data_IF_713290362661
#
_entry.id   IF_713290362661
#
_cell.length_a   1.000
_cell.length_b   1.000
_cell.length_c   1.000
_cell.angle_alpha   90.00
_cell.angle_beta   90.00
_cell.angle_gamma   90.00
#
_symmetry.space_group_name_H-M   'P 1'
#
loop_
_entity.id
_entity.type
_entity.pdbx_description
1 polymer ?
#
# COMPACT_ATOMS: atom_id res chain seq x y z
N UNK A 1 -0.28 -12.14 -19.50
CA UNK A 1 -1.46 -12.61 -18.38
C UNK A 1 -1.92 -11.59 -17.73
N UNK A 2 -1.47 -10.59 -17.06
CA UNK A 2 -1.58 -9.55 -16.12
C UNK A 2 -2.66 -8.92 -16.48
N UNK A 3 -2.75 -8.19 -17.72
CA UNK A 3 -3.83 -7.12 -17.87
C UNK A 3 -5.37 -7.94 -18.02
N UNK A 4 -5.24 -8.48 -17.82
CA UNK A 4 -6.87 -9.60 -17.53
C UNK A 4 -7.37 -9.64 -15.97
N UNK A 5 -6.01 -9.31 -15.25
CA UNK A 5 -6.49 -9.27 -13.61
C UNK A 5 -6.86 -7.99 -13.25
N UNK A 6 -6.42 -7.06 -13.70
CA UNK A 6 -7.36 -5.77 -14.01
C UNK A 6 -8.72 -5.67 -13.98
N UNK A 7 -8.96 -6.67 -14.72
CA UNK A 7 -10.74 -6.47 -15.33
C UNK A 7 -11.53 -6.89 -14.81
N UNK A 8 -10.58 -8.32 -14.09
CA UNK A 8 -12.06 -8.76 -12.89
C UNK A 8 -11.32 -9.60 -11.94
N UNK A 9 -11.70 -7.81 -11.01
CA UNK A 9 -11.20 -8.61 -10.08
C UNK A 9 -11.41 -9.83 -8.85
N UNK A 10 -10.75 -10.35 -8.37
CA UNK A 10 -11.50 -11.60 -6.90
C UNK A 10 -11.66 -11.01 -5.91
N UNK A 11 -12.91 -11.87 -5.23
CA UNK A 11 -13.23 -11.19 -3.77
C UNK A 11 -12.14 -10.78 -2.73
N UNK A 12 -12.50 -9.63 -2.24
CA UNK A 12 -11.74 -9.31 -0.76
C UNK A 12 -12.46 -9.67 0.09
N UNK A 13 -12.11 -10.63 1.54
CA UNK A 13 -13.34 -10.76 2.19
C UNK A 13 -13.40 -9.16 2.99
N UNK A 14 -15.84 -9.05 2.93
CA UNK A 14 -15.37 -8.01 3.67
C UNK A 14 -14.65 -7.55 5.05
N UNK A 15 -14.45 -8.37 5.86
CA UNK A 15 -14.22 -8.05 6.62
C UNK A 15 -12.70 -7.59 6.80
N UNK A 16 -11.69 -8.04 5.80
CA UNK A 16 -10.33 -7.18 5.82
C UNK A 16 -10.91 -6.27 5.24
N UNK A 17 -11.72 -5.88 4.37
CA UNK A 17 -11.83 -4.03 4.02
C UNK A 17 -12.23 -3.46 5.25
N UNK A 18 -13.34 -4.02 5.98
CA UNK A 18 -13.49 -3.38 7.02
C UNK A 18 -12.63 -2.95 8.22
N UNK A 19 -11.58 -3.75 8.34
CA UNK A 19 -10.35 -3.84 9.33
C UNK A 19 -9.97 -2.84 8.86
N UNK A 20 -9.45 -2.53 7.34
CA UNK A 20 -8.73 -1.43 7.07
C UNK A 20 -9.13 0.29 6.94
N UNK A 21 -10.48 0.23 6.70
CA UNK A 21 -11.05 1.62 6.38
C UNK A 21 -10.82 2.15 7.70
N UNK A 22 -11.17 2.10 9.04
CA UNK A 22 -10.97 2.95 9.88
C UNK A 22 -9.44 3.87 10.17
N UNK A 23 -8.60 2.77 10.05
CA UNK A 23 -7.32 3.04 10.03
C UNK A 23 -6.72 3.88 8.72
N UNK A 24 -7.53 3.87 7.62
CA UNK A 24 -7.14 4.74 6.39
C UNK A 24 -8.03 5.58 6.18
N UNK A 25 -9.13 6.29 6.99
CA UNK A 25 -9.40 7.22 7.38
C UNK A 25 -9.04 8.46 8.41
N UNK A 26 -8.43 7.76 9.37
CA UNK A 26 -7.30 8.26 10.29
C UNK A 26 -6.37 9.08 9.81
N UNK A 27 -5.48 7.82 8.84
CA UNK A 27 -4.59 8.62 7.66
C UNK A 27 -5.03 9.73 6.79
N UNK A 28 -6.06 9.67 6.60
CA UNK A 28 -6.47 10.42 5.65
C UNK A 28 -6.94 11.53 6.18
N UNK A 29 -7.65 11.86 7.33
CA UNK A 29 -7.70 12.78 8.15
C UNK A 29 -6.52 13.67 9.15
N UNK A 30 -5.22 12.92 9.00
CA UNK A 30 -4.14 13.04 9.43
C UNK A 30 -3.26 14.09 8.40
N UNK A 31 -3.09 13.74 6.72
CA UNK A 31 -2.80 13.94 6.11
C UNK A 31 -3.69 15.19 5.28
N UNK A 32 -4.80 15.51 5.87
CA UNK A 32 -5.28 16.67 5.62
C UNK A 32 -6.02 17.67 6.70
N UNK A 33 -5.21 17.29 7.85
CA UNK A 33 -5.69 18.24 9.01
C UNK A 33 -5.12 19.87 8.86
N UNK A 34 -3.89 20.18 8.08
CA UNK A 34 -3.79 21.55 7.70
C UNK A 34 -4.33 22.03 6.32
N UNK A 35 -5.56 21.13 5.81
CA UNK A 35 -6.06 21.24 4.70
C UNK A 35 -6.15 20.96 3.66
N UNK A 36 -6.97 20.68 2.40
CA UNK A 36 -6.87 19.93 1.28
C UNK A 36 -5.99 19.46 0.52
N UNK A 37 -5.09 18.32 0.14
CA UNK A 37 -4.13 18.07 -0.62
C UNK A 37 -4.73 17.16 -1.94
N UNK A 38 -4.40 18.41 -2.87
CA UNK A 38 -4.79 17.92 -4.28
C UNK A 38 -4.48 16.43 -4.54
N UNK A 39 -5.38 15.68 -5.13
CA UNK A 39 -5.02 14.74 -5.59
C UNK A 39 -4.61 13.50 -4.58
N UNK A 40 -4.85 13.52 -3.49
CA UNK A 40 -4.48 12.75 -2.40
C UNK A 40 -4.91 11.30 -2.58
N UNK A 41 -4.45 10.12 -2.94
CA UNK A 41 -4.76 8.69 -3.27
C UNK A 41 -4.84 7.64 -1.80
N UNK A 42 -5.30 7.48 -1.10
CA UNK A 42 -4.69 6.31 -0.19
C UNK A 42 -5.52 5.03 -0.29
N UNK A 43 -4.78 3.76 -0.14
CA UNK A 43 -5.32 2.40 0.06
C UNK A 43 -4.36 1.41 0.76
N UNK A 44 -4.86 0.39 1.56
CA UNK A 44 -4.14 -0.59 1.08
C UNK A 44 -4.33 -2.10 0.20
N UNK A 45 -3.07 -2.36 -0.15
CA UNK A 45 -2.53 -4.23 -0.54
C UNK A 45 -2.23 -4.96 0.59
N UNK A 46 -2.81 -6.29 0.07
CA UNK A 46 -2.14 -7.79 0.68
C UNK A 46 -1.35 -8.13 0.13
N UNK A 47 -0.81 -9.26 0.61
CA UNK A 47 0.38 -9.80 0.04
C UNK A 47 -0.56 -11.21 0.14
N UNK A 48 -0.52 -11.71 -1.49
CA UNK A 48 -1.01 -13.09 -1.81
C UNK A 48 -0.18 -13.41 -2.41
N UNK A 49 -0.12 -15.24 -2.91
CA UNK A 49 0.20 -16.04 -3.89
C UNK A 49 -1.04 -16.39 -4.94
N UNK A 50 -0.90 -16.52 -6.09
CA UNK A 50 -1.52 -17.13 -7.11
C UNK A 50 -0.55 -17.58 -8.32
N UNK A 51 -0.89 -19.10 -8.15
CA UNK A 51 -0.72 -19.91 -9.36
C UNK A 51 0.99 -20.36 -8.80
N UNK A 52 1.45 -19.93 -7.84
CA UNK A 52 3.13 -20.08 -7.07
C UNK A 52 4.08 -18.09 -7.34
N UNK A 53 2.60 -17.59 -7.59
CA UNK A 53 4.16 -16.08 -7.88
C UNK A 53 3.20 -15.25 -6.72
N UNK A 54 3.95 -13.85 -6.61
CA UNK A 54 3.54 -13.14 -5.38
C UNK A 54 2.98 -11.73 -6.15
N UNK A 55 1.77 -11.46 -5.88
CA UNK A 55 1.15 -10.23 -5.96
C UNK A 55 0.61 -9.28 -4.64
N UNK A 56 -0.26 -8.50 -4.90
CA UNK A 56 -0.42 -7.58 -4.41
C UNK A 56 -1.98 -7.16 -4.58
N UNK A 57 -2.87 -7.92 -3.89
CA UNK A 57 -4.56 -7.49 -3.86
C UNK A 57 -4.79 -6.23 -3.24
N UNK A 58 -5.22 -5.57 -3.58
CA UNK A 58 -6.25 -3.93 -3.40
C UNK A 58 -7.26 -4.32 -2.47
N UNK A 59 -6.77 -4.29 -1.38
CA UNK A 59 -7.94 -4.50 -0.30
C UNK A 59 -9.32 -3.55 -0.01
N UNK A 60 -8.87 -2.20 -0.43
CA UNK A 60 -9.95 -1.06 -0.58
C UNK A 60 -10.21 -0.28 -1.70
N UNK A 61 -11.26 0.21 -2.13
CA UNK A 61 -10.98 1.28 -3.23
C UNK A 61 -10.05 2.24 -2.56
N UNK A 62 -9.68 3.56 -3.47
CA UNK A 62 -9.13 4.62 -2.72
C UNK A 62 -9.94 5.61 -2.59
N UNK A 63 -9.75 6.12 -0.97
CA UNK A 63 -10.42 6.95 -0.34
C UNK A 63 -10.79 7.95 -0.67
N UNK A 64 -12.01 8.46 -0.69
CA UNK A 64 -12.75 9.53 -1.76
C UNK A 64 -12.59 9.10 -2.71
N UNK A 65 -12.54 8.21 -3.67
CA UNK A 65 -13.05 7.69 -5.18
C UNK A 65 -14.34 8.09 -5.59
N UNK A 66 -14.86 9.11 -6.01
CA UNK A 66 -16.39 8.97 -6.32
C UNK A 66 -16.05 8.53 -8.04
N UNK A 67 -17.60 7.60 -8.08
CA UNK A 67 -17.97 7.71 -9.25
C UNK A 67 -18.38 5.97 -9.43
N UNK A 68 -19.05 5.82 -10.79
CA UNK A 68 -18.58 4.41 -11.06
C UNK A 68 -17.67 3.46 -11.09
N UNK A 69 -16.21 3.96 -10.99
CA UNK A 69 -15.36 2.73 -11.24
C UNK A 69 -14.55 2.70 -9.81
N UNK A 70 -15.41 3.18 -8.43
CA UNK A 70 -15.11 3.19 -7.23
C UNK A 70 -14.80 1.60 -6.36
N UNK A 71 -16.23 0.95 -7.59
CA UNK A 71 -16.43 -0.42 -6.82
C UNK A 71 -15.93 -1.28 -7.24
N UNK A 72 -14.75 -1.18 -8.67
CA UNK A 72 -14.28 -1.60 -9.75
C UNK A 72 -12.56 -1.70 -9.46
N UNK A 73 -12.44 -1.20 -8.31
CA UNK A 73 -10.75 -1.40 -7.81
C UNK A 73 -10.28 -1.95 -6.51
N UNK A 74 -11.39 -2.30 -5.64
CA UNK A 74 -11.13 -2.86 -5.12
C UNK A 74 -11.08 -4.70 -5.87
N UNK A 75 -9.83 -5.18 -4.98
CA UNK A 75 -9.49 -6.92 -5.35
C UNK A 75 -8.48 -6.67 -6.29
N UNK A 76 -8.39 -5.39 -7.15
CA UNK A 76 -7.21 -6.01 -8.44
C UNK A 76 -5.91 -6.24 -7.97
N UNK A 77 -5.08 -6.41 -8.91
CA UNK A 77 -4.20 -7.70 -8.65
C UNK A 77 -3.03 -6.78 -9.05
N UNK A 78 -1.89 -6.52 -8.63
CA UNK A 78 -0.79 -6.10 -8.87
C UNK A 78 0.58 -6.86 -8.69
N UNK A 79 1.52 -7.06 -9.72
CA UNK A 79 2.65 -7.98 -9.77
C UNK A 79 3.55 -7.15 -8.60
N UNK A 80 4.00 -8.11 -7.87
CA UNK A 80 4.93 -7.72 -6.67
C UNK A 80 6.23 -7.03 -7.23
N UNK A 81 6.23 -7.08 -8.10
CA UNK A 81 7.33 -5.82 -9.17
C UNK A 81 7.09 -4.83 -9.21
N UNK A 82 5.69 -4.23 -9.21
CA UNK A 82 4.98 -2.63 -9.83
C UNK A 82 5.41 -1.94 -9.12
N UNK A 83 6.22 -1.19 -9.10
CA UNK A 83 6.56 0.48 -9.16
C UNK A 83 7.19 0.44 -7.56
N UNK A 84 6.44 1.65 -7.21
CA UNK A 84 7.24 1.89 -5.74
C UNK A 84 6.90 0.95 -4.77
N UNK A 85 5.22 0.24 -5.00
CA UNK A 85 4.96 -0.82 -4.07
C UNK A 85 5.59 -1.83 -4.26
N UNK A 86 6.25 -2.50 -5.45
CA UNK A 86 7.06 -3.72 -5.83
C UNK A 86 8.41 -3.78 -5.05
N UNK A 87 9.19 -2.20 -4.89
CA UNK A 87 10.40 -1.74 -4.11
C UNK A 87 9.78 -1.96 -2.68
N UNK A 88 8.73 -1.63 -2.13
CA UNK A 88 8.56 -1.71 -0.88
C UNK A 88 8.30 -3.19 -0.30
N UNK A 89 7.41 -3.76 -1.52
CA UNK A 89 7.02 -5.53 -1.03
C UNK A 89 8.66 -5.95 -1.07
N UNK A 90 9.55 -6.12 -2.30
CA UNK A 90 10.64 -6.71 -2.36
C UNK A 90 12.02 -6.51 -1.05
N UNK A 91 12.02 -4.81 -0.64
CA UNK A 91 13.07 -4.79 -0.03
C UNK A 91 12.70 -4.92 1.76
N UNK A 92 11.20 -5.42 1.60
CA UNK A 92 10.26 -4.91 3.23
C UNK A 92 10.88 -3.02 3.69
N UNK A 93 11.06 -2.57 3.01
CA UNK A 93 11.50 -1.24 3.29
C UNK A 93 10.58 0.00 3.39
N UNK A 94 10.71 0.80 3.93
CA UNK A 94 9.40 2.34 3.20
C UNK A 94 10.24 2.96 2.08
N UNK A 95 9.37 2.98 1.25
CA UNK A 95 9.74 4.03 0.07
C UNK A 95 8.90 5.15 -0.33
N UNK A 96 9.91 6.37 -0.56
CA UNK A 96 8.82 7.70 -0.84
C UNK A 96 9.58 8.04 -2.32
N UNK A 97 9.01 9.00 -2.88
CA UNK A 97 9.37 10.38 -3.60
C UNK A 97 10.47 10.62 -3.21
N UNK A 98 11.59 10.96 -3.81
CA UNK A 98 12.94 12.07 -3.16
C UNK A 98 12.08 13.47 -3.24
N UNK A 99 13.32 13.91 -2.52
CA UNK A 99 12.80 16.13 -2.21
C UNK A 99 13.43 16.08 -3.49
N UNK A 100 12.52 17.14 -4.38
CA UNK A 100 12.51 17.89 -5.16
C UNK A 100 12.63 19.48 -5.47
N UNK A 101 13.50 20.38 -5.99
CA UNK A 101 13.49 21.46 -5.67
C UNK A 101 12.06 22.31 -6.53
N UNK A 102 11.65 21.34 -7.63
CA UNK A 102 10.64 22.14 -8.49
C UNK A 102 9.99 20.88 -9.48
N UNK A 103 8.80 20.93 -9.63
CA UNK A 103 7.84 20.00 -10.42
C UNK A 103 9.01 19.70 -11.79
N UNK A 104 9.37 20.98 -12.55
CA UNK A 104 10.83 20.39 -13.78
C UNK A 104 11.09 19.39 -13.65
N UNK A 105 11.73 19.81 -12.06
CA UNK A 105 13.39 18.90 -12.10
C UNK A 105 13.12 17.67 -11.83
N UNK A 106 11.47 17.31 -11.11
CA UNK A 106 11.04 15.75 -11.13
C UNK A 106 10.73 15.40 -12.53
N UNK A 107 9.74 15.72 -13.47
CA UNK A 107 9.73 15.99 -14.79
C UNK A 107 10.64 15.34 -15.43
N UNK A 108 11.79 16.10 -15.34
CA UNK A 108 13.04 15.76 -16.09
C UNK A 108 13.52 14.17 -15.36
N UNK A 109 13.73 14.27 -14.61
CA UNK A 109 13.45 12.50 -14.10
C UNK A 109 12.94 11.37 -14.14
N UNK A 110 11.45 11.78 -14.20
CA UNK A 110 10.30 10.96 -14.96
C UNK A 110 10.82 10.67 -16.42
N UNK A 111 11.22 11.85 -17.17
CA UNK A 111 11.32 11.40 -19.04
C UNK A 111 12.67 10.40 -18.98
N UNK A 112 13.18 10.16 -18.05
CA UNK A 112 14.08 8.68 -17.78
C UNK A 112 13.41 7.60 -18.27
N UNK A 113 12.34 7.36 -17.67
CA UNK A 113 11.32 5.76 -17.39
C UNK A 113 10.49 6.34 -18.07
N UNK A 114 9.82 7.49 -18.35
CA UNK A 114 8.14 7.26 -18.65
C UNK A 114 8.42 8.62 -19.89
N UNK A 115 7.45 7.39 -20.87
CA UNK A 115 7.12 8.54 -22.30
C UNK A 115 5.36 8.61 -22.01
N UNK A 116 5.49 10.10 -22.41
CA UNK A 116 3.62 10.60 -22.20
C UNK A 116 3.30 11.74 -21.65
N UNK A 117 2.06 12.34 -21.10
CA UNK A 117 1.66 13.15 -20.50
C UNK A 117 2.20 12.77 -18.98
N UNK A 118 3.26 13.69 -18.70
CA UNK A 118 4.03 13.47 -17.44
C UNK A 118 2.60 14.73 -16.39
N UNK A 119 1.78 15.09 -16.62
CA UNK A 119 0.72 16.13 -15.67
C UNK A 119 -0.13 15.17 -15.26
N UNK A 120 0.25 14.06 -15.86
CA UNK A 120 -1.27 12.95 -14.95
C UNK A 120 -0.30 11.97 -14.49
N UNK A 121 0.74 12.67 -13.96
CA UNK A 121 1.59 11.17 -12.62
C UNK A 121 1.63 11.97 -11.64
N UNK A 122 1.46 11.60 -10.72
CA UNK A 122 1.22 11.71 -9.15
C UNK A 122 2.48 12.70 -8.75
N UNK A 123 3.04 13.70 -8.00
CA UNK A 123 3.94 14.36 -7.54
C UNK A 123 4.94 13.86 -6.77
N UNK A 124 4.16 12.82 -5.96
CA UNK A 124 4.63 12.69 -4.46
C UNK A 124 3.54 10.87 -4.34
N UNK A 125 4.67 10.27 -3.66
CA UNK A 125 4.39 9.11 -3.91
C UNK A 125 4.88 8.48 -2.06
N UNK A 126 4.20 7.49 -1.92
CA UNK A 126 4.26 6.41 -0.50
C UNK A 126 4.14 5.17 -0.53
N UNK A 127 4.95 4.49 -0.11
CA UNK A 127 4.57 2.92 0.62
C UNK A 127 5.47 2.42 1.58
N UNK A 128 4.46 1.76 2.73
CA UNK A 128 5.17 1.60 3.59
C UNK A 128 4.64 0.27 3.72
N UNK A 129 5.34 -0.86 3.79
CA UNK A 129 5.07 -2.08 4.24
C UNK A 129 4.90 -2.59 5.64
N UNK A 130 3.59 -3.36 5.77
CA UNK A 130 3.56 -4.10 6.77
C UNK A 130 4.45 -5.53 7.09
N UNK A 131 5.62 -5.64 8.00
CA UNK A 131 6.11 -6.76 8.20
C UNK A 131 5.29 -7.75 8.99
N UNK A 132 5.14 -8.73 8.53
CA UNK A 132 4.87 -10.09 9.40
C UNK A 132 6.00 -10.89 10.44
N UNK A 133 5.63 -11.93 11.21
CA UNK A 133 7.16 -13.03 11.67
C UNK A 133 7.43 -13.01 9.69
N UNK A 134 9.30 -13.40 10.42
CA UNK A 134 10.43 -13.74 9.47
C UNK A 134 10.25 -12.29 8.42
N UNK A 135 9.54 -11.34 8.64
CA UNK A 135 10.09 -9.99 7.82
C UNK A 135 9.13 -10.08 6.86
N UNK A 136 8.42 -10.78 6.67
CA UNK A 136 7.79 -11.18 5.19
C UNK A 136 6.28 -10.26 5.23
N UNK A 137 6.23 -9.40 3.72
CA UNK A 137 5.27 -8.24 3.71
C UNK A 137 3.96 -8.84 3.85
N UNK A 138 2.97 -8.41 4.75
CA UNK A 138 1.44 -8.84 4.87
C UNK A 138 0.84 -7.58 4.41
N UNK A 139 0.71 -6.43 4.98
CA UNK A 139 0.10 -5.19 4.22
C UNK A 139 0.93 -4.58 3.24
N UNK A 140 0.32 -3.28 2.65
CA UNK A 140 1.34 -2.20 2.15
C UNK A 140 0.45 -0.83 2.55
N UNK A 141 0.31 -0.14 3.17
CA UNK A 141 -0.37 1.31 3.02
C UNK A 141 0.28 1.98 1.40
N UNK A 142 -0.76 1.95 0.67
CA UNK A 142 0.06 3.10 -0.23
C UNK A 142 -0.63 4.55 -0.46
N UNK A 143 0.51 5.53 -1.11
CA UNK A 143 -0.51 6.97 -1.28
C UNK A 143 0.31 7.53 -2.02
N UNK A 144 -1.05 8.08 -2.66
CA UNK A 144 -0.11 9.39 -4.07
C UNK A 144 -0.78 10.81 -3.60
N UNK A 145 -0.06 11.60 -4.25
CA UNK A 145 -0.77 12.86 -4.29
C UNK A 145 -0.07 13.90 -5.33
N UNK A 146 -0.86 15.12 -5.79
CA UNK A 146 -0.43 15.67 -6.72
C UNK A 146 0.58 17.58 -6.45
N UNK A 147 1.10 16.96 -5.00
CA UNK A 147 1.56 17.89 -4.09
C UNK A 147 3.12 17.92 -3.56
N UNK A 148 3.82 18.27 -4.56
CA UNK A 148 5.58 18.18 -4.91
C UNK A 148 6.16 18.02 -3.26
N UNK A 149 7.13 17.16 -2.98
CA UNK A 149 7.09 17.05 -1.41
C UNK A 149 6.73 16.29 -0.92
N UNK A 150 5.50 16.01 -0.62
CA UNK A 150 4.63 15.69 -0.33
C UNK A 150 4.86 15.15 1.17
N UNK A 151 5.46 13.78 0.49
CA UNK A 151 5.99 12.54 1.25
C UNK A 151 7.66 12.70 1.72
N UNK A 152 8.20 13.84 1.38
CA UNK A 152 9.44 13.79 1.53
C UNK A 152 9.57 14.52 2.91
N UNK A 153 8.64 14.71 3.52
CA UNK A 153 8.54 15.12 4.77
C UNK A 153 9.14 14.27 6.06
N UNK A 154 10.04 13.90 6.73
CA UNK A 154 10.19 12.90 7.50
C UNK A 154 9.04 12.67 8.67
N UNK A 155 9.24 14.22 9.18
CA UNK A 155 8.24 14.33 10.29
C UNK A 155 7.13 13.49 10.16
N UNK A 156 6.18 14.08 8.86
CA UNK A 156 5.27 13.25 8.24
C UNK A 156 5.21 11.96 8.17
N UNK A 157 5.81 11.14 7.53
CA UNK A 157 6.47 9.63 7.25
C UNK A 157 6.72 9.19 8.52
N UNK A 158 7.22 9.75 9.52
CA UNK A 158 7.37 9.34 10.75
C UNK A 158 6.19 8.92 11.60
N UNK A 159 5.13 10.27 11.82
CA UNK A 159 3.96 9.98 12.25
C UNK A 159 3.43 9.20 11.31
N UNK A 160 2.79 8.67 10.21
CA UNK A 160 2.57 7.89 9.62
C UNK A 160 3.10 6.61 9.67
N UNK A 161 4.15 6.14 9.81
CA UNK A 161 4.74 4.95 10.68
C UNK A 161 4.54 4.81 11.70
N UNK A 162 3.90 5.68 13.10
CA UNK A 162 3.35 5.76 14.18
C UNK A 162 2.24 5.24 14.15
N UNK A 163 1.24 5.80 13.40
CA UNK A 163 -0.14 5.38 13.20
C UNK A 163 -0.07 3.48 12.84
N UNK A 164 0.38 3.35 12.07
CA UNK A 164 0.78 2.09 11.46
C UNK A 164 1.27 1.25 12.24
N UNK A 165 1.71 1.29 13.30
CA UNK A 165 2.48 0.62 14.37
C UNK A 165 1.30 0.22 15.67
N UNK A 166 0.54 1.28 15.58
CA UNK A 166 -0.80 1.17 16.32
C UNK A 166 -1.59 0.08 15.82
N UNK A 167 -1.54 0.31 14.43
CA UNK A 167 -2.55 -1.13 13.31
C UNK A 167 -1.77 -2.62 13.77
N UNK A 168 -0.80 -2.53 13.49
CA UNK A 168 -0.08 -3.88 14.11
C UNK A 168 -0.37 -4.32 15.66
N UNK A 169 -0.35 -3.09 16.36
CA UNK A 169 -0.13 -3.62 17.94
C UNK A 169 -1.82 -4.19 18.16
N UNK A 170 -3.08 -3.39 18.18
CA UNK A 170 -4.14 -3.69 17.73
C UNK A 170 -4.90 -5.37 17.21
N UNK A 171 -3.79 -5.52 15.98
CA UNK A 171 -4.60 -6.90 15.20
C UNK A 171 -3.40 -7.90 15.96
N UNK A 172 -2.45 -8.15 16.43
CA UNK A 172 -1.38 -8.40 17.68
C UNK A 172 -2.01 -8.99 18.82
N UNK A 173 -2.61 -8.10 19.08
CA UNK A 173 -4.06 -7.80 20.27
C UNK A 173 -5.13 -9.27 20.08
N UNK A 174 -5.52 -8.85 18.85
CA UNK A 174 -6.78 -9.67 18.40
C UNK A 174 -6.27 -10.55 17.87
N UNK A 175 -4.86 -11.37 17.66
CA UNK A 175 -4.74 -12.60 17.45
C UNK A 175 -4.93 -12.95 19.35
N UNK A 176 -4.49 -12.69 20.05
CA UNK A 176 -4.17 -13.52 21.44
C UNK A 176 -6.33 -13.24 21.73
N UNK A 177 -6.29 -12.34 21.33
CA UNK A 177 -8.38 -12.21 21.56
C UNK A 177 -9.17 -12.41 20.69
N UNK A 178 -8.97 -13.29 19.61
CA UNK A 178 -10.23 -13.47 18.80
C UNK A 178 -11.39 -13.06 18.80
N UNK A 179 -12.13 -12.31 18.03
CA UNK A 179 -13.65 -12.37 17.83
C UNK A 179 -14.18 -13.73 17.38
N UNK A 180 -14.83 -14.09 17.70
CA UNK A 180 -15.20 -15.93 17.71
C UNK A 180 -15.89 -16.57 16.56
N UNK A 181 -16.21 -15.53 15.89
CA UNK A 181 -17.04 -15.50 13.94
C UNK A 181 -15.95 -15.23 13.62
N UNK A 182 -14.66 -14.09 13.42
CA UNK A 182 -13.38 -13.88 12.65
C UNK A 182 -12.38 -14.74 12.44
N UNK A 183 -11.71 -15.17 11.54
CA UNK A 183 -10.58 -15.89 11.55
C UNK A 183 -10.15 -15.24 10.39
N UNK A 184 -8.23 -15.41 10.30
CA UNK A 184 -7.95 -15.02 9.11
C UNK A 184 -6.83 -16.20 9.01
N UNK A 185 -7.71 -16.11 7.33
CA UNK A 185 -6.89 -17.79 6.85
C UNK A 185 -5.33 -17.00 6.26
N UNK A 186 -4.69 -18.07 6.35
CA UNK A 186 -3.73 -18.10 6.23
C UNK A 186 -3.31 -17.69 4.32
N UNK A 187 -3.10 -17.15 3.96
CA UNK A 187 -2.17 -17.15 2.43
C UNK A 187 -1.16 -17.03 2.79
N UNK A 188 -0.76 -18.23 1.69
CA UNK A 188 0.82 -18.51 1.41
C UNK A 188 1.18 -17.25 0.35
N UNK A 189 2.57 -17.16 0.95
CA UNK A 189 3.70 -16.16 0.11
C UNK A 189 4.13 -16.64 -1.82
N UNK A 190 3.72 -16.11 -2.28
CA UNK A 190 4.04 -16.89 -3.89
C UNK A 190 5.80 -15.44 -4.04
N UNK A 191 6.38 -16.27 -5.07
CA UNK A 191 7.52 -16.32 -5.43
C UNK A 191 7.53 -14.44 -6.44
N UNK A 192 8.25 -13.71 -6.01
CA UNK A 192 8.62 -12.69 -6.76
C UNK A 192 8.19 -12.80 -8.30
N UNK A 193 7.71 -12.29 -8.75
CA UNK A 193 7.70 -12.32 -10.24
C UNK A 193 8.54 -11.17 -10.55
N UNK A 194 9.43 -11.92 -11.10
CA UNK A 194 10.81 -11.25 -11.51
C UNK A 194 10.75 -10.72 -12.95
N UNK A 195 11.01 -9.29 -13.16
CA UNK A 195 10.74 -9.13 -14.53
C UNK A 195 11.60 -7.26 -14.19
N UNK A 196 11.71 -6.42 -15.36
CA UNK A 196 11.79 -5.06 -15.08
C UNK A 196 11.27 -4.20 -13.86
N UNK A 197 11.35 -3.76 -13.11
CA UNK A 197 10.82 -3.40 -12.41
C UNK A 197 10.63 -1.87 -12.54
N UNK A 198 9.14 -1.40 -13.09
CA UNK A 198 8.64 -0.18 -13.78
C UNK A 198 8.98 1.21 -12.66
N UNK A 199 10.16 1.06 -11.72
CA UNK A 199 10.32 1.63 -10.24
C UNK A 199 11.07 2.90 -11.44
N UNK A 200 10.08 3.75 -10.98
CA UNK A 200 10.70 5.61 -11.62
C UNK A 200 12.61 5.78 -10.40
N UNK A 201 12.75 6.23 -11.10
CA UNK A 201 14.23 6.93 -10.54
C UNK A 201 14.31 7.82 -9.13
N UNK A 202 12.72 8.41 -9.51
CA UNK A 202 12.40 9.38 -7.96
C UNK A 202 12.11 8.90 -6.89
N UNK A 203 12.50 6.84 -7.10
CA UNK A 203 12.07 7.13 -5.24
C UNK A 203 13.52 6.16 -4.21
N UNK A 204 13.00 6.69 -3.21
CA UNK A 204 13.95 6.77 -2.39
C UNK A 204 13.57 5.66 -1.38
N UNK A 205 14.23 4.30 -0.57
CA UNK A 205 14.13 3.75 0.18
C UNK A 205 14.21 4.11 1.49
N UNK A 206 14.09 4.17 2.47
CA UNK A 206 14.00 4.68 3.91
C UNK A 206 14.44 3.67 5.02
N UNK A 207 15.87 4.48 5.60
CA UNK A 207 16.85 3.25 6.35
C UNK A 207 15.65 3.63 7.75
N UNK A 208 14.84 4.48 8.12
CA UNK A 208 14.38 5.16 9.30
C UNK A 208 13.21 6.36 8.45
N UNK A 209 12.05 6.05 9.31
CA UNK A 209 12.15 4.76 10.52
C UNK A 209 12.01 3.90 9.96
N UNK A 210 11.76 2.51 10.66
CA UNK A 210 11.75 1.49 10.36
C UNK A 210 10.33 0.60 9.76
N UNK A 211 10.21 -0.01 9.15
CA UNK A 211 8.54 -0.68 8.90
C UNK A 211 8.01 -0.92 10.09
N UNK A 212 6.60 -0.69 9.68
CA UNK A 212 5.94 -1.50 10.88
C UNK A 212 5.67 -2.79 10.86
N UNK A 213 6.00 -3.50 12.14
CA UNK A 213 6.01 -5.10 12.00
C UNK A 213 5.08 -5.62 13.10
N UNK A 214 4.30 -6.32 12.72
CA UNK A 214 3.33 -7.06 13.06
C UNK A 214 4.29 -8.58 13.87
N UNK A 215 4.00 -8.88 15.15
CA UNK A 215 4.34 -9.65 16.04
C UNK A 215 3.36 -11.50 15.90
N UNK A 216 2.21 -11.62 15.76
CA UNK A 216 1.86 -12.46 15.07
C UNK A 216 1.00 -12.84 14.13
N UNK A 217 0.90 -11.86 13.57
CA UNK A 217 0.05 -11.47 11.90
C UNK A 217 0.90 -11.75 11.21
N UNK A 218 0.58 -13.16 10.25
CA UNK A 218 1.37 -13.79 9.26
C UNK A 218 0.78 -13.29 7.61
N UNK A 219 -1.08 -12.92 7.21
CA UNK A 219 -1.14 -12.75 6.34
C UNK A 219 -2.71 -11.46 6.40
N UNK A 220 -2.95 -11.65 6.29
CA UNK A 220 -4.40 -10.47 6.37
C UNK A 220 -5.38 -10.92 4.77
N UNK A 221 -5.92 -11.68 5.73
CA UNK A 221 -7.40 -12.44 4.72
C UNK A 221 -8.37 -12.90 5.99
N UNK A 222 -9.10 -11.62 6.95
CA UNK A 222 -10.08 -12.02 8.01
C UNK A 222 -11.43 -12.14 7.20
N UNK A 223 -12.34 -13.25 7.45
CA UNK A 223 -13.83 -13.23 6.88
C UNK A 223 -14.66 -14.14 8.02
N UNK A 224 -15.71 -13.55 8.00
CA UNK A 224 -16.30 -14.31 9.21
C UNK A 224 -16.70 -15.42 8.96
N UNK A 225 -16.00 -16.14 9.40
CA UNK A 225 -16.13 -17.76 10.15
C UNK A 225 -17.48 -18.22 10.57
N UNK A 226 -18.30 -18.68 9.97
CA UNK A 226 -19.86 -19.40 10.59
C UNK A 226 -19.31 -20.36 11.81
N UNK A 227 -19.69 -20.15 12.78
CA UNK A 227 -19.82 -21.47 14.31
C UNK A 227 -20.70 -22.15 13.79
#
# INVERSE_FOLDING_TARGET
MAENLYKHPEPVPPASQLAVLPFLAAVDGYLREDGNVSGLRITMHRAVSREGDGYLQQVCAYLQESGVNARGTVGRFFPVNDRIMGAAYGSGQIWRTHRYDSVEALHADLRKTEDGDLSKIPLSYLAIPFLGPQDQVVLILYADCNQLNFFANDERVARLVAMSKGLCRLFDWLQKEPFPALRNFPLQKGEPITGDSGLYGIHEPLSKPEAPKFAEVFSFNYEAAVA
#
